data_IF_141697030959
#
_entry.id   IF_141697030959
#
_cell.length_a   1.000
_cell.length_b   1.000
_cell.length_c   1.000
_cell.angle_alpha   90.00
_cell.angle_beta   90.00
_cell.angle_gamma   90.00
#
_symmetry.space_group_name_H-M   'P 1'
#
loop_
_entity.id
_entity.type
_entity.pdbx_description
1 polymer ?
#
# COMPACT_ATOMS: atom_id res chain seq x y z
N UNK A 1 0.40 23.55 14.30
CA UNK A 1 0.02 22.33 14.91
C UNK A 1 1.12 21.60 14.46
N UNK A 2 1.48 20.82 14.96
CA UNK A 2 2.67 19.58 15.05
C UNK A 2 2.65 18.56 14.27
N UNK A 3 3.08 18.37 13.00
CA UNK A 3 2.97 16.91 12.25
C UNK A 3 2.80 15.88 13.02
N UNK A 4 1.89 14.89 13.04
CA UNK A 4 1.65 13.55 13.85
C UNK A 4 2.11 12.75 12.98
N UNK A 5 2.03 11.09 14.19
CA UNK A 5 1.94 10.14 14.00
C UNK A 5 1.01 9.65 12.55
N UNK A 6 -0.54 10.41 12.92
CA UNK A 6 -1.51 9.86 11.42
C UNK A 6 -1.02 10.91 10.01
N UNK A 7 -0.92 12.20 10.61
CA UNK A 7 -0.42 12.93 9.31
C UNK A 7 1.16 12.36 8.55
N UNK A 8 1.42 12.03 9.47
CA UNK A 8 3.16 11.20 8.72
C UNK A 8 2.74 9.23 7.98
N UNK A 9 1.48 9.25 8.28
CA UNK A 9 1.40 7.33 7.92
C UNK A 9 -0.14 7.60 6.90
N UNK A 10 -1.31 7.66 7.29
CA UNK A 10 -2.49 7.30 7.41
C UNK A 10 -2.81 7.87 5.82
N UNK A 11 -2.10 9.69 4.80
CA UNK A 11 -2.60 9.86 3.80
C UNK A 11 -1.17 9.77 2.92
N UNK A 12 0.14 9.06 3.42
CA UNK A 12 0.97 8.15 2.26
C UNK A 12 0.51 6.72 2.29
N UNK A 13 0.04 6.48 2.78
CA UNK A 13 -0.69 4.97 2.45
C UNK A 13 -2.00 5.31 1.57
N UNK A 14 -3.07 6.00 1.93
CA UNK A 14 -4.08 6.33 0.96
C UNK A 14 -3.72 6.74 -0.43
N UNK A 15 -2.37 7.34 -0.52
CA UNK A 15 -1.81 8.38 -1.65
C UNK A 15 -1.35 6.93 -2.73
N UNK A 16 -0.89 6.06 -1.81
CA UNK A 16 0.04 4.55 -1.98
C UNK A 16 -1.23 4.17 -2.81
N UNK A 17 -2.51 3.97 -2.45
CA UNK A 17 -3.41 2.90 -2.98
C UNK A 17 -3.53 3.37 -4.16
N UNK A 18 -3.82 5.07 -3.99
CA UNK A 18 -4.43 5.55 -5.47
C UNK A 18 -3.60 5.46 -6.64
N UNK A 19 -2.02 5.52 -6.07
CA UNK A 19 -0.64 4.79 -7.09
C UNK A 19 -1.23 4.14 -7.48
N UNK A 20 -1.33 2.74 -6.28
CA UNK A 20 -1.13 1.43 -7.51
C UNK A 20 -2.61 1.17 -8.12
N UNK A 21 -3.68 1.97 -7.80
CA UNK A 21 -4.86 1.51 -8.83
C UNK A 21 -4.70 2.48 -10.22
N UNK A 22 -3.72 3.42 -10.25
CA UNK A 22 -3.76 4.64 -11.80
C UNK A 22 -2.84 3.50 -12.13
N UNK A 23 -1.70 2.78 -11.94
CA UNK A 23 -1.09 1.74 -12.61
C UNK A 23 -1.79 0.58 -12.94
N UNK A 24 -2.29 0.09 -12.41
CA UNK A 24 -3.18 -1.10 -12.41
C UNK A 24 -4.11 -0.78 -14.04
N UNK A 25 -4.99 0.54 -13.71
CA UNK A 25 -5.83 0.32 -14.44
C UNK A 25 -5.15 0.77 -15.87
N UNK A 26 -3.99 1.11 -16.11
CA UNK A 26 -2.88 0.89 -17.34
C UNK A 26 -2.39 -0.30 -17.85
N UNK A 27 -2.42 -1.19 -16.84
CA UNK A 27 -1.75 -2.17 -16.60
C UNK A 27 -3.36 -2.78 -17.76
N UNK A 28 -3.86 -3.01 -16.76
CA UNK A 28 -5.66 -3.99 -17.53
C UNK A 28 -6.10 -3.35 -18.73
N UNK A 29 -5.76 -2.20 -19.47
CA UNK A 29 -5.87 -1.44 -20.41
C UNK A 29 -5.13 -2.09 -21.65
N UNK A 30 -3.46 -2.48 -20.78
CA UNK A 30 -2.54 -2.84 -22.07
C UNK A 30 -2.86 -4.22 -22.87
N UNK A 31 -2.88 -4.26 -24.17
CA UNK A 31 -2.87 -5.20 -25.17
C UNK A 31 -2.40 -6.92 -24.51
N UNK A 32 -1.92 -6.80 -23.72
CA UNK A 32 -1.36 -7.91 -23.01
C UNK A 32 -1.78 -7.85 -20.98
N UNK A 33 -3.07 -7.15 -21.19
CA UNK A 33 -3.63 -6.65 -19.79
C UNK A 33 -4.24 -8.59 -18.83
N UNK A 34 -4.53 -9.25 -19.73
CA UNK A 34 -4.84 -9.98 -18.84
C UNK A 34 -3.70 -11.22 -18.25
N UNK A 35 -2.42 -10.85 -18.99
CA UNK A 35 -1.37 -11.43 -18.51
C UNK A 35 -1.02 -11.44 -17.46
N UNK A 36 -1.12 -10.08 -17.12
CA UNK A 36 -0.20 -8.83 -16.45
C UNK A 36 0.08 -9.20 -15.12
N UNK A 37 -1.33 -9.59 -14.22
CA UNK A 37 -1.28 -10.38 -12.89
C UNK A 37 -0.25 -11.33 -12.24
N UNK A 38 0.34 -12.36 -13.43
CA UNK A 38 0.96 -13.07 -13.24
C UNK A 38 2.05 -12.68 -13.60
N UNK A 39 2.59 -11.70 -14.43
CA UNK A 39 3.60 -11.34 -14.52
C UNK A 39 4.83 -11.11 -13.36
N UNK A 40 6.11 -11.31 -13.55
CA UNK A 40 7.15 -11.38 -12.13
C UNK A 40 8.65 -10.61 -12.79
N UNK A 41 8.92 -10.00 -11.89
CA UNK A 41 10.05 -8.68 -12.53
C UNK A 41 11.25 -9.65 -12.79
N UNK A 42 11.66 -10.74 -11.93
CA UNK A 42 12.50 -12.25 -11.59
C UNK A 42 11.63 -13.57 -11.55
N UNK A 43 12.29 -14.78 -11.71
CA UNK A 43 11.45 -15.44 -11.95
C UNK A 43 11.36 -16.21 -10.51
N UNK A 44 12.41 -15.64 -9.43
CA UNK A 44 12.03 -16.51 -7.94
C UNK A 44 11.04 -15.23 -7.34
N UNK A 45 10.67 -13.78 -7.86
CA UNK A 45 10.17 -13.00 -7.14
C UNK A 45 8.69 -13.34 -7.18
N UNK A 46 7.96 -12.99 -6.62
CA UNK A 46 6.18 -12.88 -6.51
C UNK A 46 5.20 -12.58 -7.62
N UNK A 47 4.45 -12.82 -7.80
CA UNK A 47 3.62 -11.81 -9.38
C UNK A 47 2.95 -10.63 -8.85
N UNK A 48 2.80 -10.17 -10.01
CA UNK A 48 1.62 -8.77 -9.90
C UNK A 48 0.63 -8.55 -8.51
N UNK A 49 0.22 -9.71 -8.47
CA UNK A 49 -1.26 -9.88 -7.29
C UNK A 49 -0.58 -10.07 -6.19
N UNK A 50 0.74 -10.39 -5.99
CA UNK A 50 1.20 -10.64 -4.66
C UNK A 50 1.84 -9.31 -4.22
N UNK A 51 1.79 -8.52 -5.09
CA UNK A 51 2.12 -7.21 -4.82
C UNK A 51 1.13 -6.31 -4.52
N UNK A 52 0.08 -6.38 -4.63
CA UNK A 52 -1.65 -5.36 -4.81
C UNK A 52 -1.98 -6.12 -3.32
N UNK A 53 -1.42 -7.66 -3.32
CA UNK A 53 -1.85 -8.12 -1.83
C UNK A 53 -1.46 -7.45 -0.56
N UNK A 54 -0.07 -7.24 -0.56
CA UNK A 54 1.03 -6.79 0.22
C UNK A 54 0.81 -5.38 0.56
N UNK A 55 0.36 -4.48 -0.71
CA UNK A 55 0.51 -3.06 -0.25
C UNK A 55 -1.30 -3.16 0.76
N UNK A 56 -1.79 -3.90 0.44
CA UNK A 56 -2.77 -3.57 0.71
C UNK A 56 -3.40 -4.18 2.63
N UNK A 57 -2.43 -5.08 2.29
CA UNK A 57 -2.81 -5.78 3.67
C UNK A 57 -1.70 -5.35 5.04
N UNK A 58 -0.51 -4.66 4.18
CA UNK A 58 0.05 -3.83 5.58
C UNK A 58 -0.41 -2.67 5.42
N UNK A 59 -1.18 -1.98 4.54
CA UNK A 59 -2.15 -0.61 4.93
C UNK A 59 -3.31 -1.36 5.54
N UNK A 60 -4.28 -2.53 5.65
CA UNK A 60 -5.35 -2.50 6.69
C UNK A 60 -4.48 -3.20 8.14
N UNK A 61 -3.34 -3.28 8.33
CA UNK A 61 -2.45 -4.25 9.53
C UNK A 61 -1.77 -2.71 9.95
N UNK A 62 -1.35 -1.92 8.93
CA UNK A 62 -1.50 -0.49 9.94
C UNK A 62 -2.68 0.26 10.53
N UNK A 63 -3.85 0.17 10.16
CA UNK A 63 -4.60 1.22 11.08
C UNK A 63 -5.16 -0.05 12.29
N UNK A 64 -5.27 -1.02 12.40
CA UNK A 64 -5.29 -1.95 13.25
C UNK A 64 -4.47 -2.30 14.49
N UNK A 65 -3.25 -2.10 14.05
CA UNK A 65 -2.01 -1.77 14.80
C UNK A 65 -2.16 -0.65 15.64
N UNK A 66 -2.09 0.59 14.76
CA UNK A 66 -2.21 1.60 15.59
C UNK A 66 -3.20 2.21 16.04
N UNK A 67 -4.56 1.29 16.05
CA UNK A 67 -5.94 2.47 16.95
C UNK A 67 -5.64 1.07 18.21
N UNK A 68 -5.21 -0.29 17.96
CA UNK A 68 -5.49 -1.47 18.51
C UNK A 68 -5.93 -2.36 18.78
N UNK A 69 -6.66 -2.54 17.42
CA UNK A 69 -8.34 -3.36 16.89
C UNK A 69 -7.48 -4.66 16.63
N UNK A 70 -8.40 -5.36 15.93
CA UNK A 70 -8.17 -6.78 14.86
C UNK A 70 -7.85 -6.26 13.30
N UNK A 71 -6.54 -6.95 12.86
CA UNK A 71 -6.38 -6.80 11.56
C UNK A 71 -7.38 -7.75 10.78
N UNK A 72 -7.93 -6.90 9.44
CA UNK A 72 -9.40 -7.15 8.79
C UNK A 72 -8.62 -8.58 8.23
N UNK A 73 -9.64 -9.97 8.22
CA UNK A 73 -9.31 -11.04 7.86
C UNK A 73 -9.25 -10.90 6.39
N UNK A 74 -8.33 -11.30 5.31
CA UNK A 74 -9.19 -11.48 4.04
C UNK A 74 -9.55 -12.57 3.37
N UNK A 75 -10.39 -12.96 2.79
CA UNK A 75 -10.74 -13.95 2.04
C UNK A 75 -10.79 -14.13 0.74
N UNK A 76 -10.21 -15.50 -0.17
CA UNK A 76 -10.21 -15.26 -1.38
C UNK A 76 -9.07 -14.95 -1.82
N UNK A 77 -8.64 -15.31 -3.24
CA UNK A 77 -7.36 -14.76 -3.66
C UNK A 77 -7.54 -13.78 -4.71
N UNK A 78 -6.49 -13.19 -5.35
CA UNK A 78 -6.31 -12.32 -6.43
C UNK A 78 -6.46 -12.85 -7.94
N UNK A 79 -7.39 -13.00 -8.90
CA UNK A 79 -7.39 -13.48 -9.84
C UNK A 79 -7.71 -12.51 -10.77
N UNK A 80 -8.76 -11.81 -10.62
CA UNK A 80 -8.87 -10.89 -11.74
C UNK A 80 -8.44 -9.63 -11.25
N UNK A 81 -8.13 -8.44 -12.09
CA UNK A 81 -8.31 -7.29 -11.80
C UNK A 81 -9.46 -6.57 -10.63
N UNK A 82 -10.86 -6.97 -11.10
CA UNK A 82 -11.40 -6.72 -10.20
C UNK A 82 -11.47 -6.94 -9.02
N UNK A 83 -10.99 -8.15 -8.54
CA UNK A 83 -10.59 -8.51 -7.13
C UNK A 83 -9.34 -7.49 -6.88
N UNK A 84 -8.28 -7.50 -7.30
CA UNK A 84 -7.72 -5.99 -7.11
C UNK A 84 -8.21 -5.09 -6.79
N UNK A 85 -8.86 -4.50 -7.27
CA UNK A 85 -10.09 -3.37 -7.23
C UNK A 85 -11.00 -3.33 -5.83
N UNK A 86 -11.92 -4.49 -5.70
CA UNK A 86 -12.58 -5.04 -4.69
C UNK A 86 -11.38 -4.96 -3.37
N UNK A 87 -10.81 -5.14 -3.27
CA UNK A 87 -9.72 -5.50 -2.20
C UNK A 87 -8.87 -3.68 -1.91
N UNK A 88 -8.35 -3.08 -3.32
CA UNK A 88 -7.54 -2.19 -3.07
C UNK A 88 -9.39 -0.99 -2.66
N UNK A 89 -10.37 -0.99 -2.57
CA UNK A 89 -11.39 -0.36 -2.15
C UNK A 89 -11.84 -0.37 -0.89
N UNK A 90 -11.41 -2.06 0.07
CA UNK A 90 -11.72 -2.02 0.78
C UNK A 90 -10.81 -1.63 1.86
N UNK A 91 -9.39 -1.76 1.37
CA UNK A 91 -8.39 -0.95 2.44
C UNK A 91 -8.42 0.48 2.60
N UNK A 92 -9.15 1.07 1.33
CA UNK A 92 -9.13 2.86 1.21
C UNK A 92 -10.48 2.58 2.26
N UNK A 93 -11.36 2.01 2.20
CA UNK A 93 -12.53 2.04 3.65
C UNK A 93 -11.76 1.80 4.92
N UNK A 94 -10.65 1.16 5.22
CA UNK A 94 -10.67 1.14 6.63
C UNK A 94 -9.90 1.80 6.33
N UNK A 95 -8.59 2.36 6.01
CA UNK A 95 -7.67 3.77 6.60
C UNK A 95 -8.71 4.91 6.17
N UNK A 96 -10.23 5.32 5.64
CA UNK A 96 -10.51 6.49 5.66
C UNK A 96 -11.63 6.20 7.59
N UNK A 97 -11.64 5.00 7.94
CA UNK A 97 -12.45 5.26 8.94
C UNK A 97 -11.03 4.98 10.16
N UNK A 98 -9.77 5.39 9.88
CA UNK A 98 -8.93 5.84 10.87
C UNK A 98 -9.06 6.82 11.88
N UNK A 99 -9.55 6.99 12.92
CA UNK A 99 -9.48 8.18 14.13
C UNK A 99 -7.95 8.20 14.45
N UNK A 100 -7.77 9.78 13.78
CA UNK A 100 -6.29 10.90 13.65
C UNK A 100 -6.18 11.05 15.45
N UNK A 101 -6.89 10.95 16.40
CA UNK A 101 -7.22 11.19 18.05
C UNK A 101 -6.58 9.71 18.53
N UNK A 102 -6.96 8.60 18.29
CA UNK A 102 -6.47 7.35 18.49
C UNK A 102 -5.15 7.33 18.04
N UNK A 103 -5.07 7.18 16.89
CA UNK A 103 -3.62 6.81 16.71
C UNK A 103 -2.59 7.92 17.19
N UNK A 104 -2.82 8.90 17.17
CA UNK A 104 -2.04 9.86 17.80
C UNK A 104 -1.71 9.81 19.14
N UNK A 105 -2.86 9.69 20.19
CA UNK A 105 -2.66 8.99 21.56
C UNK A 105 -2.24 7.86 21.78
N UNK A 106 -2.33 7.10 20.67
CA UNK A 106 -1.68 5.60 21.20
C UNK A 106 -0.12 5.38 20.61
N UNK A 107 0.90 6.70 20.09
CA UNK A 107 1.82 6.56 19.40
C UNK A 107 2.94 5.93 20.21
N UNK A 108 3.17 6.04 21.74
CA UNK A 108 4.10 5.55 22.31
C UNK A 108 3.87 3.84 22.42
N UNK A 109 2.93 3.27 22.32
CA UNK A 109 2.43 2.28 22.62
C UNK A 109 3.02 0.70 21.73
N UNK A 110 3.79 -0.40 22.41
CA UNK A 110 3.73 -1.21 21.96
C UNK A 110 3.32 -1.95 20.69
N UNK A 111 3.98 -2.26 19.67
CA UNK A 111 3.44 -2.68 18.31
C UNK A 111 4.01 -3.94 18.11
N UNK A 112 3.29 -4.99 18.05
CA UNK A 112 4.15 -6.52 17.93
C UNK A 112 3.91 -6.95 16.55
N UNK A 113 4.85 -7.33 15.84
CA UNK A 113 5.00 -7.50 14.25
C UNK A 113 6.15 -8.50 14.16
N UNK A 114 5.24 -9.19 13.70
CA UNK A 114 5.36 -10.93 12.93
C UNK A 114 6.13 -10.96 11.80
N UNK A 115 7.30 -10.95 11.56
CA UNK A 115 8.26 -11.04 10.58
C UNK A 115 8.35 -12.39 10.03
N UNK A 116 7.81 -13.30 10.11
CA UNK A 116 7.93 -14.31 9.52
C UNK A 116 9.05 -15.47 9.93
N UNK A 117 9.53 -15.95 9.43
CA UNK A 117 10.90 -16.81 10.06
C UNK A 117 11.71 -16.00 11.28
N UNK A 118 11.99 -14.58 11.02
CA UNK A 118 12.23 -14.15 11.99
C UNK A 118 11.85 -13.60 13.53
N UNK A 119 10.65 -14.12 13.68
CA UNK A 119 10.11 -14.05 15.13
C UNK A 119 9.21 -12.49 14.94
N UNK A 120 8.81 -12.46 16.31
CA UNK A 120 7.71 -11.43 16.42
C UNK A 120 8.92 -10.31 17.34
N UNK A 121 8.55 -8.79 16.70
CA UNK A 121 9.32 -7.75 17.21
C UNK A 121 8.42 -6.66 17.33
N UNK A 122 8.92 -6.24 18.98
CA UNK A 122 8.09 -5.24 19.52
C UNK A 122 8.71 -3.86 18.99
N UNK A 123 7.62 -2.76 18.81
CA UNK A 123 8.04 -1.43 18.36
C UNK A 123 7.13 -0.45 18.74
N UNK A 124 7.83 0.42 18.84
CA UNK A 124 6.81 1.76 19.21
C UNK A 124 6.44 2.09 17.85
N UNK A 125 4.78 2.96 18.19
CA UNK A 125 4.32 3.23 16.82
C UNK A 125 5.23 4.03 15.78
N UNK A 126 6.03 5.41 15.68
CA UNK A 126 6.66 5.62 15.33
C UNK A 126 8.18 4.43 14.44
N UNK A 127 8.09 3.77 15.04
CA UNK A 127 9.34 3.00 14.49
C UNK A 127 8.64 1.56 13.77
N UNK A 128 7.61 1.58 13.83
CA UNK A 128 6.33 0.68 13.30
C UNK A 128 6.15 0.82 11.71
N UNK A 129 6.21 2.04 11.96
CA UNK A 129 5.62 3.06 10.62
C UNK A 129 6.91 3.61 9.83
N UNK A 130 8.03 3.72 9.86
CA UNK A 130 9.16 4.58 9.28
C UNK A 130 10.07 3.16 8.98
N UNK A 131 9.92 2.14 9.97
CA UNK A 131 11.06 0.59 9.59
C UNK A 131 10.50 -0.27 9.14
N UNK A 132 9.15 -0.21 8.88
CA UNK A 132 8.57 -1.39 8.82
C UNK A 132 7.50 -1.29 7.16
N UNK A 133 5.99 -0.52 7.82
CA UNK A 133 4.92 -0.03 7.29
C UNK A 133 5.54 0.44 5.94
N UNK A 134 5.78 1.82 5.58
CA UNK A 134 6.20 2.63 4.74
C UNK A 134 7.42 2.48 3.98
N UNK A 135 8.60 1.69 4.31
CA UNK A 135 8.98 0.93 3.93
C UNK A 135 8.68 -0.68 2.85
N UNK A 136 7.55 -1.19 3.31
CA UNK A 136 7.32 -2.03 3.00
C UNK A 136 5.69 -1.72 1.74
N UNK A 137 4.96 -1.28 2.04
CA UNK A 137 4.15 -0.70 1.30
C UNK A 137 5.04 0.08 -0.04
N UNK A 138 6.23 1.01 -0.06
CA UNK A 138 6.41 1.68 -1.18
C UNK A 138 7.58 0.56 -1.81
N UNK A 139 8.29 -0.20 -0.89
CA UNK A 139 8.55 -1.51 -1.92
C UNK A 139 7.62 -2.69 -3.06
N UNK A 140 6.25 -3.31 -2.66
CA UNK A 140 5.15 -3.22 -3.36
C UNK A 140 4.79 -2.76 -4.36
N UNK A 141 4.59 -1.59 -4.39
CA UNK A 141 3.91 -0.29 -5.46
C UNK A 141 5.41 -0.29 -5.93
N UNK A 142 6.04 -0.38 -6.14
CA UNK A 142 7.17 0.36 -7.00
C UNK A 142 7.63 -1.12 -7.45
N UNK A 143 7.97 -2.33 -7.09
CA UNK A 143 7.66 -3.28 -7.63
C UNK A 143 6.07 -3.86 -8.60
N UNK A 144 5.33 -3.23 -8.20
CA UNK A 144 4.33 -3.61 -8.86
C UNK A 144 4.48 -2.49 -10.23
N UNK A 145 5.02 -1.46 -10.19
CA UNK A 145 5.24 -0.73 -11.08
C UNK A 145 6.01 -1.08 -12.29
N UNK A 146 7.18 -1.60 -11.81
CA UNK A 146 8.38 -2.08 -12.14
C UNK A 146 7.75 -3.06 -13.15
N UNK A 147 7.00 -4.27 -12.58
CA UNK A 147 6.86 -5.62 -13.43
C UNK A 147 5.67 -5.01 -14.72
N UNK A 148 4.96 -3.56 -14.48
CA UNK A 148 4.18 -3.33 -15.32
C UNK A 148 4.99 -3.05 -16.55
N UNK A 149 6.08 -2.08 -16.55
CA UNK A 149 7.21 -1.65 -17.00
C UNK A 149 7.71 -2.47 -17.85
N UNK A 150 8.53 -3.43 -17.15
CA UNK A 150 9.05 -4.70 -17.85
C UNK A 150 8.14 -5.24 -19.29
N UNK A 151 6.89 -5.40 -18.63
CA UNK A 151 5.75 -5.72 -19.25
C UNK A 151 5.52 -4.75 -20.70
N UNK A 152 6.23 -3.68 -20.45
CA UNK A 152 5.81 -2.81 -21.67
C UNK A 152 4.20 -1.47 -21.95
N UNK A 153 3.76 -1.91 -20.62
CA UNK A 153 3.00 -1.18 -20.02
C UNK A 153 3.33 0.60 -20.40
N UNK A 154 2.83 1.16 -20.85
CA UNK A 154 3.41 2.55 -20.42
C UNK A 154 3.23 3.74 -19.50
N UNK A 155 4.02 3.38 -18.77
CA UNK A 155 3.79 4.11 -17.61
C UNK A 155 5.08 4.73 -17.38
N UNK A 156 4.87 6.20 -16.71
CA UNK A 156 5.93 7.17 -16.52
C UNK A 156 5.82 7.42 -15.08
N UNK A 157 7.25 7.45 -14.32
CA UNK A 157 7.26 8.49 -12.82
C UNK A 157 5.85 9.11 -12.36
N UNK A 158 5.50 10.20 -13.36
CA UNK A 158 4.15 10.52 -13.38
C UNK A 158 2.98 9.95 -12.79
N UNK A 159 2.88 8.76 -13.29
CA UNK A 159 1.78 7.79 -13.00
C UNK A 159 1.86 7.40 -11.81
N UNK A 160 3.16 7.28 -10.73
CA UNK A 160 3.22 6.97 -9.49
C UNK A 160 3.36 8.10 -8.87
N UNK A 161 3.50 9.18 -8.99
CA UNK A 161 4.22 10.19 -8.09
C UNK A 161 2.94 11.47 -7.84
N UNK A 162 1.88 11.53 -8.69
CA UNK A 162 0.78 12.69 -8.66
C UNK A 162 0.15 12.28 -7.92
N UNK A 163 0.13 10.61 -6.89
CA UNK A 163 -1.29 10.66 -6.29
C UNK A 163 -0.39 11.34 -5.31
N UNK A 164 0.83 11.03 -4.89
CA UNK A 164 1.46 11.71 -3.66
C UNK A 164 1.46 13.10 -3.71
N UNK A 165 1.41 13.97 -5.04
CA UNK A 165 2.01 15.38 -4.98
C UNK A 165 0.35 15.91 -5.73
N UNK A 166 -0.39 15.78 -6.08
CA UNK A 166 -1.49 15.56 -6.94
C UNK A 166 -2.14 17.58 -6.54
N UNK A 167 -2.82 16.80 -4.72
CA UNK A 167 -3.33 18.33 -3.89
C UNK A 167 -2.59 19.56 -3.83
N UNK A 168 -0.83 19.16 -4.17
CA UNK A 168 -0.06 20.73 -4.07
C UNK A 168 0.12 21.40 -5.47
N UNK A 169 -0.28 20.42 -6.48
CA UNK A 169 -0.22 20.79 -8.01
C UNK A 169 -1.32 22.11 -8.10
N UNK A 170 -1.68 22.60 -7.25
CA UNK A 170 -2.91 23.90 -7.80
C UNK A 170 -2.42 24.89 -8.00
N UNK A 171 -1.28 25.79 -7.16
CA UNK A 171 -0.48 26.80 -7.42
C UNK A 171 0.66 26.66 -8.21
N UNK A 172 0.71 26.28 -9.57
CA UNK A 172 1.59 26.66 -10.67
C UNK A 172 2.26 28.33 -10.64
N UNK A 173 3.56 28.56 -10.06
CA UNK A 173 4.33 29.76 -9.86
C UNK A 173 4.58 29.83 -11.50
#
# INVERSE_FOLDING_TARGET
MSYSLYDATVPLAQNALKALTSILKKGEAAPNGASLLNARIHPDMLPLTFQVKMVTDTTTKLVARLTGTEPHAWEGEIETYADCYARIAKAEEILASASKDVINQRQNETVNVGMGSLGTFAMSGPNYVNGYVLPNIFFHLSTAYNILRKEGVPLGKADYITSFIGEFLTNKV
#
